data_IF_718373022052
#
_entry.id   IF_718373022052
#
_cell.length_a   1.000
_cell.length_b   1.000
_cell.length_c   1.000
_cell.angle_alpha   90.00
_cell.angle_beta   90.00
_cell.angle_gamma   90.00
#
_symmetry.space_group_name_H-M   'P 1'
#
loop_
_entity.id
_entity.type
_entity.pdbx_description
1 polymer ?
#
# COMPACT_ATOMS: atom_id res chain seq x y z
N UNK A 1 -14.01 3.55 -12.02
CA UNK A 1 -14.44 4.58 -10.76
C UNK A 1 -15.77 4.52 -9.90
N UNK A 2 -16.45 4.16 -10.39
CA UNK A 2 -17.93 4.04 -9.51
C UNK A 2 -17.07 3.05 -8.48
N UNK A 3 -17.30 2.05 -8.94
CA UNK A 3 -17.05 0.75 -8.02
C UNK A 3 -15.78 1.12 -6.79
N UNK A 4 -14.52 2.03 -7.19
CA UNK A 4 -13.94 2.13 -6.27
C UNK A 4 -14.20 3.47 -5.42
N UNK A 5 -14.96 4.23 -5.81
CA UNK A 5 -15.75 5.24 -4.54
C UNK A 5 -16.86 4.88 -3.70
N UNK A 6 -17.24 3.34 -4.33
CA UNK A 6 -18.31 2.84 -3.36
C UNK A 6 -16.80 2.03 -1.93
N UNK A 7 -16.07 1.42 -2.61
CA UNK A 7 -15.35 0.43 -1.80
C UNK A 7 -14.86 1.18 -1.00
N UNK A 8 -14.11 2.52 -0.77
CA UNK A 8 -13.59 3.11 -0.21
C UNK A 8 -14.57 4.59 0.53
N UNK A 9 -15.53 3.89 0.52
CA UNK A 9 -16.33 4.97 1.19
C UNK A 9 -16.34 6.19 0.70
N UNK A 10 -15.86 6.81 -0.40
CA UNK A 10 -15.61 8.00 -1.09
C UNK A 10 -16.48 8.89 -1.65
N UNK A 11 -17.01 10.62 -0.98
CA UNK A 11 -17.69 11.60 -2.05
C UNK A 11 -17.22 11.03 -3.41
N UNK A 12 -18.41 11.55 -4.26
CA UNK A 12 -18.34 11.61 -5.59
C UNK A 12 -17.28 12.84 -5.83
N UNK A 13 -17.12 14.06 -5.31
CA UNK A 13 -16.28 15.16 -5.03
C UNK A 13 -14.66 14.45 -5.11
N UNK A 14 -14.48 13.66 -4.75
CA UNK A 14 -12.82 13.03 -4.36
C UNK A 14 -12.57 12.44 -6.04
N UNK A 15 -13.31 12.47 -6.87
CA UNK A 15 -13.29 11.39 -8.31
C UNK A 15 -12.08 12.82 -8.76
N UNK A 16 -12.62 14.02 -8.98
CA UNK A 16 -11.90 14.92 -9.46
C UNK A 16 -10.93 15.57 -8.64
N UNK A 17 -10.65 15.58 -7.22
CA UNK A 17 -9.48 15.03 -6.35
C UNK A 17 -8.35 14.27 -6.97
N UNK A 18 -9.04 13.01 -7.27
CA UNK A 18 -7.55 12.03 -7.50
C UNK A 18 -7.23 12.50 -8.74
N UNK A 19 -8.37 12.58 -9.77
CA UNK A 19 -8.24 13.19 -11.23
C UNK A 19 -6.73 13.96 -10.88
N UNK A 20 -7.00 15.47 -10.61
CA UNK A 20 -6.34 16.46 -10.65
C UNK A 20 -4.62 15.85 -9.89
N UNK A 21 -4.66 15.68 -8.93
CA UNK A 21 -3.52 14.80 -7.56
C UNK A 21 -2.60 14.22 -8.69
N UNK A 22 -3.87 12.87 -8.87
CA UNK A 22 -2.85 11.49 -9.11
C UNK A 22 -2.59 10.85 -10.97
N UNK A 23 -3.66 11.34 -11.52
CA UNK A 23 -3.00 11.31 -12.93
C UNK A 23 -2.10 11.54 -13.28
N UNK A 24 -1.21 13.20 -13.21
CA UNK A 24 0.19 13.33 -13.77
C UNK A 24 0.97 11.84 -13.07
N UNK A 25 0.89 11.34 -12.16
CA UNK A 25 1.49 10.14 -10.93
C UNK A 25 1.20 8.66 -12.04
N UNK A 26 0.09 8.72 -12.44
CA UNK A 26 -0.25 7.40 -12.90
C UNK A 26 0.50 7.59 -14.86
N UNK A 27 0.21 8.85 -15.62
CA UNK A 27 1.04 9.03 -16.20
C UNK A 27 2.72 8.79 -16.65
N UNK A 28 2.94 9.40 -15.28
CA UNK A 28 4.41 9.25 -15.45
C UNK A 28 4.82 8.05 -15.05
N UNK A 29 4.44 7.14 -14.28
CA UNK A 29 4.38 5.75 -13.76
C UNK A 29 4.42 4.84 -15.38
N UNK A 30 3.76 5.01 -16.06
CA UNK A 30 3.54 4.63 -17.47
C UNK A 30 4.60 4.44 -18.36
N UNK A 31 4.96 5.91 -18.43
CA UNK A 31 5.96 6.03 -19.25
C UNK A 31 7.54 6.00 -18.70
N UNK A 32 7.68 5.62 -17.23
CA UNK A 32 8.72 4.90 -16.48
C UNK A 32 8.44 4.03 -17.15
N UNK A 33 7.96 2.84 -16.57
CA UNK A 33 6.91 1.24 -17.16
C UNK A 33 7.51 0.79 -18.77
N UNK A 34 7.44 2.04 -19.52
CA UNK A 34 8.04 1.59 -21.05
C UNK A 34 9.60 1.59 -20.88
N UNK A 35 10.19 2.22 -20.40
CA UNK A 35 11.54 2.35 -20.72
C UNK A 35 12.49 1.56 -19.66
N UNK A 36 11.24 0.43 -19.07
CA UNK A 36 12.28 -0.21 -18.08
C UNK A 36 11.75 -1.85 -18.38
N UNK A 37 12.30 -2.85 -18.40
CA UNK A 37 12.20 -4.17 -18.79
C UNK A 37 12.22 -5.54 -17.67
N UNK A 38 12.26 -4.63 -16.29
CA UNK A 38 12.09 -5.11 -15.25
C UNK A 38 10.18 -4.82 -14.57
N UNK A 39 10.59 -5.60 -13.67
CA UNK A 39 9.17 -5.28 -12.67
C UNK A 39 9.34 -3.82 -11.93
N UNK A 40 8.46 -2.37 -12.22
CA UNK A 40 8.81 -1.56 -11.38
C UNK A 40 8.05 -1.60 -9.41
N UNK A 41 8.80 -1.30 -9.00
CA UNK A 41 8.85 -1.06 -6.94
C UNK A 41 8.15 0.42 -6.80
N UNK A 42 6.87 0.16 -6.56
CA UNK A 42 6.44 1.70 -6.19
C UNK A 42 6.38 1.40 -4.17
N UNK A 43 6.89 2.25 -3.67
CA UNK A 43 6.78 2.55 -2.08
C UNK A 43 6.22 3.57 -2.21
N UNK A 44 5.11 3.23 -1.43
CA UNK A 44 4.20 4.58 -0.37
C UNK A 44 4.09 4.86 0.70
N UNK A 45 4.29 5.38 1.14
CA UNK A 45 4.88 5.90 2.87
C UNK A 45 3.99 7.19 2.97
N UNK A 46 3.82 7.25 4.77
CA UNK A 46 2.74 8.59 5.10
C UNK A 46 2.35 7.55 6.47
N UNK A 47 1.75 8.74 7.38
CA UNK A 47 1.04 9.10 8.56
C UNK A 47 -0.44 8.06 8.63
N UNK A 48 -0.53 7.18 9.42
CA UNK A 48 -1.83 6.54 9.33
C UNK A 48 -2.89 7.26 9.20
N UNK A 49 -3.78 6.85 8.66
CA UNK A 49 -4.72 8.04 8.29
C UNK A 49 -4.61 8.10 6.76
N UNK A 50 -3.45 8.60 6.28
CA UNK A 50 -3.18 9.60 5.42
C UNK A 50 -3.59 9.12 4.00
N UNK A 51 -4.50 8.09 3.86
CA UNK A 51 -5.24 7.67 2.44
C UNK A 51 -3.90 6.58 1.55
N UNK A 52 -2.83 6.14 2.23
CA UNK A 52 -2.16 5.43 1.24
C UNK A 52 -2.99 3.98 0.87
N UNK A 53 -3.85 3.38 1.50
CA UNK A 53 -4.55 2.16 1.20
C UNK A 53 -5.28 2.73 -0.03
N UNK A 54 -6.07 3.74 0.22
CA UNK A 54 -6.77 4.66 -1.02
C UNK A 54 -5.69 4.72 -2.18
N UNK A 55 -4.58 5.60 -1.55
CA UNK A 55 -4.12 5.98 -3.14
C UNK A 55 -3.21 4.39 -4.09
N UNK A 56 -2.95 3.41 -3.03
CA UNK A 56 -2.28 2.40 -3.65
C UNK A 56 -3.37 1.32 -5.00
N UNK A 57 -4.91 1.90 -4.53
CA UNK A 57 -5.47 1.10 -4.88
C UNK A 57 -6.45 1.74 -6.37
N UNK A 58 -6.10 3.19 -6.41
CA UNK A 58 -6.27 3.45 -7.38
C UNK A 58 -5.19 3.83 -8.10
N UNK A 59 -3.76 3.69 -8.00
CA UNK A 59 -2.81 3.29 -8.98
C UNK A 59 -3.31 1.80 -9.64
N UNK A 60 -3.54 1.10 -8.71
CA UNK A 60 -3.47 -0.32 -9.57
C UNK A 60 -5.17 -0.53 -10.06
N UNK A 61 -5.60 0.50 -10.00
CA UNK A 61 -7.12 0.50 -10.67
C UNK A 61 -6.50 1.00 -11.86
N UNK A 62 -5.92 2.41 -11.71
CA UNK A 62 -5.64 2.98 -12.92
C UNK A 62 -4.59 2.84 -14.22
N UNK A 63 -3.40 1.74 -13.54
CA UNK A 63 -3.00 1.26 -14.25
C UNK A 63 -3.03 -0.18 -14.76
N UNK A 64 -4.24 -0.71 -14.48
CA UNK A 64 -4.84 -2.16 -14.43
C UNK A 64 -5.66 -1.84 -15.93
N UNK A 65 -6.28 -0.36 -16.03
CA UNK A 65 -6.87 -0.37 -16.81
C UNK A 65 -6.34 0.34 -18.26
N UNK A 66 -4.89 0.56 -17.90
CA UNK A 66 -3.83 0.94 -19.20
C UNK A 66 -3.37 -0.27 -19.50
N UNK A 67 -3.66 -1.30 -19.32
CA UNK A 67 -3.19 -2.74 -19.41
C UNK A 67 -1.81 -3.42 -18.93
N UNK A 68 -1.38 -2.93 -17.71
CA UNK A 68 -0.57 -2.93 -17.15
C UNK A 68 -0.88 -4.49 -15.86
N UNK A 69 0.33 -5.32 -15.58
CA UNK A 69 0.13 -5.86 -14.73
C UNK A 69 0.09 -5.78 -13.67
N UNK A 70 -0.15 -5.51 -12.07
CA UNK A 70 -0.01 -4.67 -10.90
C UNK A 70 -0.56 -5.22 -9.69
N UNK A 71 -0.02 -5.34 -8.84
CA UNK A 71 -0.42 -5.98 -7.20
C UNK A 71 0.51 -4.44 -6.61
N UNK A 72 -0.50 -4.65 -5.32
CA UNK A 72 -0.43 -4.01 -4.30
C UNK A 72 -0.13 -4.64 -2.64
N UNK A 73 1.01 -4.61 -2.01
CA UNK A 73 1.16 -5.17 -1.01
C UNK A 73 1.58 -4.03 0.08
N UNK A 74 1.01 -4.40 1.10
CA UNK A 74 0.78 -3.77 2.24
C UNK A 74 1.91 -4.49 3.25
N UNK A 75 2.77 -3.62 3.63
CA UNK A 75 3.77 -4.28 4.69
C UNK A 75 2.51 -4.91 6.26
N UNK A 76 1.74 -4.45 6.49
CA UNK A 76 0.95 -4.46 7.88
C UNK A 76 0.22 -6.06 7.52
N UNK A 77 0.47 -6.96 6.25
CA UNK A 77 0.05 -8.25 5.84
C UNK A 77 0.76 -8.88 6.17
N UNK A 78 1.99 -8.34 6.97
CA UNK A 78 3.24 -9.31 7.27
C UNK A 78 3.42 -9.00 8.71
N UNK A 79 2.59 -8.64 9.52
CA UNK A 79 2.46 -8.61 10.59
C UNK A 79 3.08 -9.86 11.60
N UNK A 80 3.54 -9.95 12.68
CA UNK A 80 3.71 -11.21 13.53
C UNK A 80 2.30 -11.31 14.21
N UNK A 81 2.51 -12.75 14.39
CA UNK A 81 0.40 -12.95 15.32
C UNK A 81 0.47 -12.32 16.47
N UNK A 82 -0.21 -12.17 17.14
CA UNK A 82 -0.55 -11.40 18.69
C UNK A 82 -0.51 -12.62 19.56
N UNK A 83 -0.28 -13.78 19.35
CA UNK A 83 0.69 -14.48 20.06
C UNK A 83 2.50 -14.16 20.04
N UNK A 84 2.93 -14.40 19.20
CA UNK A 84 4.43 -13.87 18.96
C UNK A 84 4.64 -12.67 19.36
N UNK A 85 3.92 -11.57 18.74
CA UNK A 85 4.14 -10.21 19.66
C UNK A 85 4.10 -10.46 21.00
N UNK A 86 3.62 -10.70 21.94
CA UNK A 86 3.07 -11.05 23.11
C UNK A 86 4.48 -11.73 24.02
N UNK A 87 5.45 -13.06 22.89
CA UNK A 87 6.22 -13.49 23.48
C UNK A 87 7.59 -12.44 23.65
N UNK A 88 7.55 -12.19 22.11
CA UNK A 88 8.29 -10.78 22.02
C UNK A 88 8.10 -9.52 23.15
N UNK A 89 7.42 -9.31 23.74
CA UNK A 89 7.40 -7.94 24.28
C UNK A 89 7.35 -8.58 26.20
N UNK A 90 7.85 -10.23 26.37
CA UNK A 90 7.82 -10.86 27.44
C UNK A 90 9.18 -10.90 27.72
N UNK A 91 9.89 -11.50 26.54
CA UNK A 91 11.36 -11.57 26.27
C UNK A 91 12.37 -10.52 25.65
N UNK A 92 11.86 -9.50 25.04
CA UNK A 92 12.88 -8.39 24.59
C UNK A 92 12.19 -6.74 24.92
N UNK A 93 11.12 -6.78 24.69
CA UNK A 93 10.62 -5.13 24.90
C UNK A 93 9.32 -5.47 25.37
N UNK A 94 8.54 -4.53 26.19
CA UNK A 94 7.13 -4.97 26.31
C UNK A 94 6.08 -3.92 24.93
N UNK A 95 7.22 -2.80 24.21
CA UNK A 95 6.67 -1.91 22.61
C UNK A 95 6.29 -3.27 22.02
N UNK A 96 6.61 -4.24 21.93
CA UNK A 96 6.34 -5.38 20.88
C UNK A 96 5.09 -5.87 20.97
N UNK A 97 4.42 -5.47 22.09
CA UNK A 97 3.24 -5.91 22.36
C UNK A 97 2.09 -5.29 21.15
N UNK A 98 2.21 -4.31 20.70
CA UNK A 98 1.35 -3.24 20.13
C UNK A 98 2.33 -3.73 18.58
N UNK A 99 1.52 -3.18 17.67
CA UNK A 99 1.42 -3.22 15.89
C UNK A 99 2.20 -1.92 15.35
N UNK A 100 3.13 -1.83 14.79
CA UNK A 100 3.90 -0.82 14.13
C UNK A 100 5.21 -0.62 14.45
N UNK A 101 6.08 -1.01 15.95
CA UNK A 101 7.25 -0.24 15.98
C UNK A 101 8.29 -1.48 15.46
N UNK A 102 8.91 -1.03 14.86
CA UNK A 102 10.01 -1.87 14.57
C UNK A 102 10.43 -3.29 15.51
N UNK A 103 10.51 -4.50 14.40
CA UNK A 103 11.11 -5.90 14.86
C UNK A 103 9.02 -6.37 15.10
N UNK A 104 7.92 -5.74 14.74
CA UNK A 104 6.60 -6.48 14.87
C UNK A 104 6.49 -7.49 13.59
N UNK A 105 6.92 -7.37 12.74
CA UNK A 105 6.80 -7.81 11.34
C UNK A 105 7.50 -9.24 11.13
N UNK A 106 7.18 -10.42 10.45
CA UNK A 106 7.23 -11.18 9.65
C UNK A 106 8.23 -11.26 8.55
N UNK A 107 9.68 -10.84 8.92
CA UNK A 107 10.37 -10.08 7.98
C UNK A 107 10.45 -11.63 7.00
N UNK A 108 10.96 -12.72 7.63
CA UNK A 108 11.45 -13.82 6.53
C UNK A 108 10.10 -14.35 5.91
N UNK A 109 8.63 -13.98 6.21
CA UNK A 109 7.63 -14.54 5.34
C UNK A 109 7.58 -13.36 4.00
N UNK A 110 7.78 -12.02 4.42
CA UNK A 110 7.84 -11.06 3.17
C UNK A 110 9.06 -10.92 2.38
N UNK A 111 10.12 -11.79 2.28
CA UNK A 111 11.37 -12.22 1.52
C UNK A 111 11.59 -13.26 0.67
N UNK A 112 10.29 -14.05 0.83
CA UNK A 112 9.89 -15.90 0.26
C UNK A 112 9.49 -15.35 -0.92
#
# INVERSE_FOLDING_TARGET
MQAFLTKHQLPDSYRQTAQHFFEPLVTQLLHVRQQQSTTLYIGINGSQGSGKTTLADYLVMRLRQAGQHVCALSIDDFYLTKKQRQTLAQTVHPLLATRGVPGTHDVDLAIQ
#
